data_IF_386401316027
#
_entry.id   IF_386401316027
#
_cell.length_a   1.000
_cell.length_b   1.000
_cell.length_c   1.000
_cell.angle_alpha   90.00
_cell.angle_beta   90.00
_cell.angle_gamma   90.00
#
_symmetry.space_group_name_H-M   'P 1'
#
loop_
_entity.id
_entity.type
_entity.pdbx_description
1 polymer ?
#
# COMPACT_ATOMS: atom_id res chain seq x y z
N UNK A 1 -12.02 11.99 -16.42
CA UNK A 1 -12.48 13.17 -15.55
C UNK A 1 -13.71 13.59 -16.24
N UNK A 2 -14.25 13.41 -17.21
CA UNK A 2 -15.68 13.88 -17.30
C UNK A 2 -16.45 12.59 -17.26
N UNK A 3 -16.03 11.38 -17.13
CA UNK A 3 -16.83 10.37 -16.38
C UNK A 3 -16.83 10.29 -15.07
N UNK A 4 -15.79 10.89 -14.41
CA UNK A 4 -16.26 10.62 -12.69
C UNK A 4 -15.90 11.89 -12.34
N UNK A 5 -17.34 12.79 -12.13
CA UNK A 5 -17.44 14.27 -11.30
C UNK A 5 -16.59 14.01 -10.67
N UNK A 6 -15.50 15.38 -10.11
CA UNK A 6 -14.81 15.65 -8.59
C UNK A 6 -13.26 14.98 -9.22
N UNK A 7 -13.07 14.05 -10.05
CA UNK A 7 -11.65 13.56 -10.49
C UNK A 7 -11.27 14.68 -10.82
N UNK A 8 -9.62 15.14 -10.66
CA UNK A 8 -8.88 16.29 -10.99
C UNK A 8 -7.69 15.17 -11.33
N UNK A 9 -7.36 15.42 -12.76
CA UNK A 9 -5.95 14.87 -13.48
C UNK A 9 -4.74 16.23 -12.82
N UNK A 10 -5.32 17.23 -12.21
CA UNK A 10 -3.42 17.45 -11.37
C UNK A 10 -3.41 16.73 -10.51
N UNK A 11 -2.35 16.44 -10.03
CA UNK A 11 -1.91 15.33 -8.62
C UNK A 11 -1.95 13.38 -9.08
N UNK A 12 -3.11 13.43 -9.92
CA UNK A 12 -3.38 12.60 -10.21
C UNK A 12 -2.05 11.43 -11.05
N UNK A 13 -1.46 10.31 -10.47
CA UNK A 13 -0.42 9.81 -10.86
C UNK A 13 -0.62 8.20 -11.12
N UNK A 14 -0.42 7.56 -12.15
CA UNK A 14 -0.29 6.53 -12.11
C UNK A 14 1.12 5.29 -12.85
N UNK A 15 1.30 4.48 -11.82
CA UNK A 15 2.36 3.88 -12.22
C UNK A 15 2.28 2.51 -12.45
N UNK A 16 3.27 1.82 -13.06
CA UNK A 16 2.99 0.53 -13.95
C UNK A 16 4.56 0.08 -14.44
N UNK A 17 4.97 -0.07 -12.92
CA UNK A 17 6.50 -1.04 -13.11
C UNK A 17 6.43 -2.79 -12.84
N UNK A 18 6.98 -3.01 -13.82
CA UNK A 18 6.94 -4.45 -14.37
C UNK A 18 7.96 -5.36 -14.14
N UNK A 19 8.27 -6.21 -14.20
CA UNK A 19 9.51 -7.50 -14.09
C UNK A 19 10.25 -6.91 -13.36
N UNK A 20 12.19 -6.37 -13.96
CA UNK A 20 12.81 -6.32 -13.08
C UNK A 20 12.54 -4.93 -12.17
N UNK A 21 11.91 -3.95 -12.41
CA UNK A 21 11.48 -2.91 -12.31
C UNK A 21 10.36 -2.91 -11.67
N UNK A 22 9.40 -4.15 -11.06
CA UNK A 22 9.06 -4.10 -10.09
C UNK A 22 9.62 -3.77 -8.66
N UNK A 23 10.11 -3.82 -8.58
CA UNK A 23 11.47 -4.17 -7.35
C UNK A 23 11.28 -3.09 -7.08
N UNK A 24 11.47 -2.02 -7.46
CA UNK A 24 11.25 -0.42 -7.35
C UNK A 24 10.23 0.00 -6.77
N UNK A 25 9.74 0.46 -5.36
CA UNK A 25 8.69 1.25 -5.11
C UNK A 25 8.16 2.29 -5.81
N UNK A 26 8.84 3.07 -6.48
CA UNK A 26 8.02 4.17 -6.82
C UNK A 26 8.33 4.13 -8.62
N UNK A 27 8.65 3.21 -9.36
CA UNK A 27 8.99 3.13 -10.30
C UNK A 27 8.39 3.85 -11.55
N UNK A 28 8.59 4.71 -12.18
CA UNK A 28 7.51 5.48 -13.35
C UNK A 28 8.16 4.74 -14.13
N UNK A 29 6.60 4.82 -14.84
CA UNK A 29 6.00 3.87 -15.77
C UNK A 29 7.37 4.11 -16.75
N UNK A 30 7.27 3.08 -18.03
CA UNK A 30 8.30 3.29 -19.45
C UNK A 30 7.29 2.62 -20.23
N UNK A 31 8.05 3.03 -21.79
CA UNK A 31 7.42 2.02 -22.71
C UNK A 31 7.52 0.92 -23.18
N UNK A 32 8.05 -0.26 -21.74
CA UNK A 32 8.71 -1.22 -22.00
C UNK A 32 7.50 -2.16 -22.09
N UNK A 33 7.15 -3.19 -22.78
CA UNK A 33 6.21 -3.82 -22.81
C UNK A 33 6.35 -4.83 -22.07
N UNK A 34 5.13 -5.40 -21.73
CA UNK A 34 4.80 -6.31 -20.91
C UNK A 34 5.11 -8.01 -20.87
N UNK A 35 6.04 -8.75 -20.48
CA UNK A 35 5.97 -10.27 -20.94
C UNK A 35 5.35 -10.82 -19.78
N UNK A 36 4.91 -12.26 -20.51
CA UNK A 36 4.32 -13.12 -19.63
C UNK A 36 5.17 -13.52 -18.74
N UNK A 37 4.47 -13.97 -17.27
CA UNK A 37 4.94 -14.42 -16.24
C UNK A 37 5.79 -13.42 -15.34
N UNK A 38 5.69 -11.68 -15.87
CA UNK A 38 5.94 -11.02 -15.14
C UNK A 38 5.18 -10.22 -13.96
N UNK A 39 5.69 -9.82 -12.84
CA UNK A 39 4.76 -9.20 -11.48
C UNK A 39 4.65 -7.60 -12.20
N UNK A 40 3.82 -7.41 -11.92
CA UNK A 40 3.22 -5.95 -12.08
C UNK A 40 2.83 -5.27 -11.38
N UNK A 41 3.10 -4.31 -10.47
CA UNK A 41 2.87 -3.07 -9.29
C UNK A 41 2.29 -2.00 -10.37
N UNK A 42 0.52 -2.28 -9.90
CA UNK A 42 -0.21 -0.64 -9.91
C UNK A 42 -0.32 0.45 -9.09
N UNK A 43 0.28 1.30 -9.08
CA UNK A 43 0.45 2.38 -7.85
C UNK A 43 -0.87 3.50 -8.53
N UNK A 44 -1.97 3.49 -8.01
CA UNK A 44 -2.70 4.38 -8.47
C UNK A 44 -3.05 5.74 -7.44
N UNK A 45 -2.40 6.73 -7.61
CA UNK A 45 -2.87 8.20 -6.51
C UNK A 45 -4.02 8.52 -7.26
N UNK A 46 -4.94 9.19 -6.92
CA UNK A 46 -6.31 9.91 -7.76
C UNK A 46 -6.23 11.01 -6.23
N UNK A 47 -6.54 12.55 -7.14
CA UNK A 47 -7.31 13.49 -6.57
C UNK A 47 -8.77 12.95 -6.90
N UNK A 48 -9.79 13.40 -5.89
CA UNK A 48 -11.29 13.90 -6.10
C UNK A 48 -11.05 14.97 -5.04
N UNK A 49 -11.65 16.19 -5.49
CA UNK A 49 -12.57 17.17 -4.89
C UNK A 49 -11.04 17.78 -3.49
N UNK A 50 -9.82 17.16 -4.07
CA UNK A 50 -8.29 17.77 -3.54
C UNK A 50 -8.38 17.03 -2.48
N UNK A 51 -8.89 15.77 -2.13
CA UNK A 51 -8.63 14.61 -1.21
C UNK A 51 -7.86 12.96 -2.17
N UNK A 52 -6.69 13.10 -1.59
CA UNK A 52 -5.63 11.94 -1.80
C UNK A 52 -6.41 11.14 -1.96
N UNK A 53 -6.15 9.91 -2.41
CA UNK A 53 -6.49 8.59 -2.27
C UNK A 53 -5.44 7.71 -3.31
N UNK A 54 -5.09 6.16 -2.41
CA UNK A 54 -3.81 5.31 -2.93
C UNK A 54 -4.61 3.89 -2.92
N UNK A 55 -4.35 3.25 -4.35
CA UNK A 55 -4.79 1.99 -4.18
C UNK A 55 -3.24 1.61 -5.33
N UNK A 56 -2.72 0.27 -4.71
CA UNK A 56 -1.87 -0.33 -5.19
C UNK A 56 -2.15 -1.64 -5.38
N UNK A 57 -2.16 -2.52 -6.38
CA UNK A 57 -2.18 -4.18 -6.76
C UNK A 57 -1.08 -4.48 -7.57
N UNK A 58 -0.64 -5.83 -6.85
CA UNK A 58 -0.18 -6.72 -7.49
C UNK A 58 -0.59 -7.80 -8.17
N UNK A 59 -0.21 -7.98 -9.67
CA UNK A 59 -0.87 -8.80 -10.95
C UNK A 59 0.53 -9.40 -11.40
N UNK A 60 0.24 -10.49 -12.02
CA UNK A 60 1.01 -11.24 -12.84
C UNK A 60 0.22 -11.19 -14.10
N UNK A 61 1.41 -11.12 -14.90
CA UNK A 61 0.89 -11.46 -17.00
C UNK A 61 1.15 -12.92 -17.09
N UNK A 62 -0.62 -13.46 -16.62
CA UNK A 62 -0.62 -14.98 -17.17
C UNK A 62 -0.59 -15.51 -15.53
N UNK A 63 -0.19 -16.55 -15.84
CA UNK A 63 -0.24 -17.50 -14.37
C UNK A 63 1.31 -16.77 -13.65
N UNK A 64 0.89 -16.73 -12.28
CA UNK A 64 1.93 -16.11 -11.26
C UNK A 64 2.88 -17.57 -11.29
N UNK A 65 4.35 -16.81 -10.92
CA UNK A 65 5.39 -17.83 -11.41
C UNK A 65 5.89 -18.55 -9.91
N UNK A 66 6.17 -19.82 -9.66
CA UNK A 66 6.25 -20.56 -8.05
C UNK A 66 6.94 -19.55 -7.20
N UNK A 67 8.26 -18.78 -7.65
CA UNK A 67 8.95 -18.55 -7.12
C UNK A 67 7.93 -16.74 -5.85
N UNK A 68 7.62 -16.32 -6.90
CA UNK A 68 6.36 -15.14 -6.55
C UNK A 68 5.22 -15.73 -5.40
N UNK A 69 4.90 -16.68 -5.84
CA UNK A 69 4.02 -16.89 -4.87
C UNK A 69 3.97 -17.00 -3.42
N UNK A 70 4.71 -17.85 -2.79
CA UNK A 70 4.67 -17.19 -1.60
C UNK A 70 5.24 -15.59 -0.70
N UNK A 71 5.96 -14.39 -1.93
CA UNK A 71 5.94 -13.28 -0.73
C UNK A 71 4.64 -12.76 -1.32
N UNK A 72 3.47 -13.06 -2.54
CA UNK A 72 2.99 -12.18 -2.75
C UNK A 72 1.46 -13.11 -1.93
N UNK A 73 1.78 -14.35 -1.28
CA UNK A 73 0.35 -14.81 -0.48
C UNK A 73 0.96 -13.92 1.12
N UNK A 74 2.01 -14.41 1.69
CA UNK A 74 2.47 -13.33 2.59
C UNK A 74 2.16 -11.41 3.06
N UNK A 75 2.51 -11.18 1.53
CA UNK A 75 2.09 -9.48 1.52
C UNK A 75 0.86 -9.72 1.90
N UNK A 76 -0.27 -10.23 0.94
CA UNK A 76 -1.63 -10.03 1.26
C UNK A 76 -2.11 -10.69 2.76
N UNK A 77 -1.31 -11.27 3.75
CA UNK A 77 -1.53 -11.85 4.94
C UNK A 77 -1.12 -10.65 5.64
N UNK A 78 0.20 -10.02 5.54
CA UNK A 78 0.35 -9.19 5.90
C UNK A 78 -0.45 -8.00 6.21
N UNK A 79 -1.44 -7.57 5.11
CA UNK A 79 -2.27 -6.15 4.60
C UNK A 79 -3.68 -6.61 5.48
N UNK A 80 -3.93 -8.32 5.46
CA UNK A 80 -5.13 -8.39 6.10
C UNK A 80 -4.85 -8.29 7.59
N UNK A 81 -3.61 -8.98 8.06
CA UNK A 81 -3.39 -8.68 9.81
C UNK A 81 -3.30 -7.35 10.19
N UNK A 82 -2.93 -6.27 9.56
CA UNK A 82 -2.45 -4.93 9.30
C UNK A 82 -4.46 -4.03 9.58
N UNK A 83 -5.28 -4.25 8.74
CA UNK A 83 -6.63 -4.04 8.73
C UNK A 83 -7.33 -4.68 9.94
N UNK A 84 -7.04 -5.94 9.99
CA UNK A 84 -7.73 -6.51 11.88
C UNK A 84 -7.03 -5.55 12.98
N UNK A 85 -5.92 -5.17 13.02
CA UNK A 85 -5.96 -4.24 14.04
C UNK A 85 -6.15 -2.55 13.90
N UNK A 86 -6.60 -2.14 13.20
CA UNK A 86 -7.28 -0.60 12.75
C UNK A 86 -8.68 -0.81 13.44
N UNK A 87 -8.73 -0.05 14.30
CA UNK A 87 -9.58 0.32 15.54
C UNK A 87 -9.20 1.80 16.52
N UNK A 88 -10.59 2.56 16.63
CA UNK A 88 -9.70 3.48 17.87
C UNK A 88 -9.28 2.48 19.23
N UNK A 89 -8.33 3.94 19.59
CA UNK A 89 -7.67 3.43 20.90
C UNK A 89 -6.10 2.58 20.59
N UNK A 90 -5.52 1.86 19.21
CA UNK A 90 -4.88 1.23 19.19
C UNK A 90 -3.90 2.05 18.12
N UNK A 91 -2.57 2.02 18.71
CA UNK A 91 -1.36 2.86 18.32
C UNK A 91 -1.17 2.11 16.90
N UNK A 92 -0.78 3.68 16.58
CA UNK A 92 -0.13 3.24 15.08
C UNK A 92 1.13 2.05 15.00
N UNK A 93 1.54 2.22 15.94
CA UNK A 93 3.19 1.10 16.10
C UNK A 93 2.57 0.11 15.90
N UNK A 94 1.57 -0.08 16.88
CA UNK A 94 0.56 -1.65 17.04
C UNK A 94 0.10 -2.73 15.80
N UNK A 95 -0.32 -1.42 14.82
CA UNK A 95 -0.83 -1.80 13.37
C UNK A 95 0.31 -2.34 12.32
N UNK A 96 1.30 -1.51 12.95
CA UNK A 96 3.10 -1.82 12.10
C UNK A 96 3.34 -3.02 12.32
N UNK A 97 3.46 -3.07 13.53
CA UNK A 97 3.86 -4.53 14.11
C UNK A 97 2.98 -5.52 13.42
N UNK A 98 1.75 -5.65 13.38
CA UNK A 98 1.06 -6.64 13.28
C UNK A 98 1.34 -7.08 11.61
N UNK A 99 1.37 -5.98 10.56
CA UNK A 99 2.17 -6.69 9.20
C UNK A 99 3.53 -6.76 9.68
N UNK A 100 4.42 -6.22 10.32
CA UNK A 100 5.83 -6.50 10.44
C UNK A 100 6.11 -7.80 10.07
N UNK A 101 5.60 -8.12 11.72
CA UNK A 101 5.51 -9.72 12.60
C UNK A 101 5.20 -10.91 11.36
N UNK A 102 4.21 -10.41 10.27
CA UNK A 102 3.62 -11.92 9.32
C UNK A 102 5.14 -11.96 8.32
N UNK A 103 5.94 -10.62 8.32
CA UNK A 103 6.91 -10.57 7.11
C UNK A 103 8.09 -11.08 7.75
N UNK A 104 8.41 -11.00 9.04
CA UNK A 104 9.33 -11.78 9.91
C UNK A 104 9.60 -12.96 9.97
N UNK A 105 8.10 -13.20 9.80
CA UNK A 105 8.19 -15.24 9.93
C UNK A 105 8.54 -15.56 8.61
N UNK A 106 8.32 -14.91 7.84
CA UNK A 106 8.27 -15.29 6.50
C UNK A 106 9.95 -15.54 6.02
N UNK A 107 10.14 -14.01 6.61
CA UNK A 107 12.20 -13.86 5.93
C UNK A 107 11.99 -13.08 5.38
N UNK A 108 11.01 -12.04 5.27
CA UNK A 108 11.17 -11.34 3.93
C UNK A 108 10.85 -9.63 4.73
N UNK A 109 11.24 -9.59 6.27
CA UNK A 109 11.62 -7.90 6.88
C UNK A 109 12.34 -7.07 6.30
N UNK A 110 13.29 -8.02 5.71
CA UNK A 110 14.84 -7.12 5.05
C UNK A 110 14.46 -6.92 3.88
N UNK A 111 13.67 -7.24 3.33
CA UNK A 111 13.09 -6.58 1.71
C UNK A 111 11.68 -5.70 2.24
N UNK A 112 11.78 -5.25 3.04
CA UNK A 112 10.76 -4.07 3.29
C UNK A 112 11.22 -2.95 3.46
N UNK A 113 11.16 -2.06 2.06
CA UNK A 113 11.86 -0.91 1.96
C UNK A 113 11.30 0.68 2.38
N UNK A 114 9.86 0.26 2.65
CA UNK A 114 8.89 1.53 3.23
C UNK A 114 7.97 0.72 4.69
N UNK A 115 7.32 1.74 5.13
CA UNK A 115 6.53 1.11 6.38
C UNK A 115 5.41 0.85 6.03
N UNK A 116 4.77 0.15 6.73
CA UNK A 116 3.68 -0.59 6.30
C UNK A 116 2.16 -0.04 5.96
N UNK A 117 2.13 1.50 6.28
CA UNK A 117 1.30 2.39 5.67
C UNK A 117 1.39 4.25 6.49
N UNK A 118 0.70 5.13 6.21
CA UNK A 118 0.36 6.35 6.48
C UNK A 118 -0.83 6.99 6.06
N UNK A 119 -0.80 8.28 6.99
CA UNK A 119 -1.94 9.35 6.31
C UNK A 119 -2.79 9.31 5.42
N UNK A 120 -3.82 9.87 4.88
CA UNK A 120 -4.25 10.09 3.74
C UNK A 120 -5.37 11.15 3.90
N UNK A 121 -5.33 12.02 2.82
CA UNK A 121 -6.61 13.60 2.63
C UNK A 121 -6.00 14.26 1.91
N UNK A 122 -6.10 15.59 2.31
CA UNK A 122 -5.96 16.68 1.57
C UNK A 122 -4.63 16.70 1.34
N UNK A 123 -3.49 16.17 2.08
CA UNK A 123 -2.19 16.62 1.55
C UNK A 123 -1.40 15.31 1.40
N UNK A 124 -1.07 15.42 -0.23
CA UNK A 124 -0.76 14.30 -1.05
C UNK A 124 0.64 13.25 -0.36
N UNK A 125 0.29 12.16 -0.73
CA UNK A 125 1.18 10.74 -0.25
C UNK A 125 2.46 11.22 -0.07
N UNK A 126 2.92 12.17 -1.08
CA UNK A 126 4.68 12.84 -0.97
C UNK A 126 4.55 14.01 0.14
N UNK A 127 3.71 14.85 0.26
CA UNK A 127 3.89 15.75 1.22
C UNK A 127 2.45 16.57 1.97
N UNK A 128 3.47 16.87 3.28
CA UNK A 128 2.72 17.13 4.43
C UNK A 128 1.95 15.83 4.92
N UNK A 129 2.15 14.64 4.66
CA UNK A 129 1.82 13.32 6.20
C UNK A 129 1.39 13.70 6.99
N UNK A 130 0.53 13.93 7.51
CA UNK A 130 0.32 13.51 8.82
C UNK A 130 1.25 12.99 9.81
N UNK A 131 1.97 12.99 10.22
CA UNK A 131 2.87 12.58 11.35
C UNK A 131 1.97 11.67 12.14
N UNK A 132 1.22 11.83 12.62
CA UNK A 132 0.20 11.57 13.51
C UNK A 132 -0.63 10.11 12.86
N UNK A 133 -0.52 9.87 11.82
CA UNK A 133 -1.23 8.94 11.18
C UNK A 133 -0.01 8.11 10.63
N UNK A 134 1.05 8.01 10.46
CA UNK A 134 2.22 7.40 10.12
C UNK A 134 1.95 6.13 10.89
N UNK A 135 1.88 5.11 9.91
CA UNK A 135 1.36 3.61 10.57
C UNK A 135 3.71 3.24 10.01
N UNK A 136 3.70 3.32 11.68
CA UNK A 136 5.50 2.94 11.71
C UNK A 136 5.65 2.12 13.04
N UNK A 137 6.74 1.75 13.19
CA UNK A 137 6.82 0.56 14.95
C UNK A 137 7.12 1.97 16.22
N UNK A 138 7.45 2.93 15.79
CA UNK A 138 8.33 3.87 16.55
C UNK A 138 6.66 5.00 16.90
N UNK A 139 5.69 4.39 16.23
CA UNK A 139 4.27 5.59 16.28
C UNK A 139 3.48 5.55 17.32
N UNK A 140 3.89 6.24 18.34
CA UNK A 140 2.69 6.26 19.96
C UNK A 140 1.53 6.81 19.66
N UNK A 141 0.87 7.55 18.53
CA UNK A 141 -0.09 8.08 18.21
C UNK A 141 -1.00 6.88 18.39
N UNK A 142 -2.22 7.45 18.92
CA UNK A 142 -3.61 6.34 18.86
C UNK A 142 -4.21 6.45 17.47
N UNK A 143 -5.13 5.81 17.18
CA UNK A 143 -5.75 6.03 16.06
C UNK A 143 -7.33 6.60 16.62
N UNK A 144 -7.95 7.53 16.32
CA UNK A 144 -8.94 8.21 16.91
C UNK A 144 -10.13 8.04 15.55
N UNK A 145 -11.40 8.14 15.73
CA UNK A 145 -12.57 8.20 14.33
C UNK A 145 -12.20 8.98 13.76
N UNK A 146 -12.43 9.15 12.58
CA UNK A 146 -12.53 10.10 11.39
C UNK A 146 -11.04 10.39 10.58
N UNK A 147 -9.82 9.20 11.57
CA UNK A 147 -8.65 9.21 10.60
C UNK A 147 -8.60 8.14 9.25
N UNK A 148 -8.18 8.92 8.05
CA UNK A 148 -8.06 8.26 7.01
C UNK A 148 -6.82 7.83 7.32
N UNK A 149 -6.00 6.64 7.09
CA UNK A 149 -4.77 6.12 6.61
C UNK A 149 -5.22 4.73 5.52
N UNK A 150 -3.54 4.82 4.67
CA UNK A 150 -3.33 3.44 4.12
C UNK A 150 -3.04 1.99 4.64
N UNK A 151 -3.28 0.87 4.33
CA UNK A 151 -2.67 -0.46 4.89
C UNK A 151 -1.81 -1.04 3.63
N UNK A 152 -0.61 -1.12 3.51
CA UNK A 152 0.14 -1.09 2.60
C UNK A 152 1.78 -1.82 2.01
N UNK A 153 1.69 -2.87 3.28
CA UNK A 153 2.55 -3.32 3.56
C UNK A 153 3.48 -3.92 1.96
N UNK A 154 4.43 -4.09 1.83
CA UNK A 154 4.90 -4.53 0.63
C UNK A 154 6.55 -5.46 0.95
N UNK A 155 7.19 -6.63 -0.09
CA UNK A 155 8.05 -6.30 -0.23
C UNK A 155 8.80 -6.64 -1.60
N UNK A 156 10.01 -6.43 -1.69
CA UNK A 156 10.67 -6.04 -2.63
C UNK A 156 12.10 -6.99 -3.04
N UNK A 157 11.65 -8.21 -3.53
CA UNK A 157 12.89 -9.52 -3.69
C UNK A 157 13.25 -9.13 -5.21
N UNK A 158 14.95 -9.08 -5.27
CA UNK A 158 15.85 -9.18 -6.40
C UNK A 158 15.36 -10.15 -7.04
N UNK A 159 15.53 -10.27 -8.46
CA UNK A 159 15.18 -11.74 -9.15
C UNK A 159 13.73 -12.19 -8.98
N UNK A 160 13.05 -11.76 -8.19
CA UNK A 160 11.44 -12.16 -8.46
C UNK A 160 10.98 -11.32 -8.39
N UNK A 161 10.47 -10.29 -7.67
CA UNK A 161 9.85 -9.41 -8.08
C UNK A 161 9.46 -8.20 -6.56
N UNK A 162 8.31 -7.27 -7.13
CA UNK A 162 8.23 -6.28 -5.73
C UNK A 162 6.83 -7.08 -5.57
N UNK A 163 6.12 -6.62 -4.70
CA UNK A 163 4.80 -6.92 -3.92
C UNK A 163 4.40 -6.39 -3.34
N UNK A 164 2.99 -5.48 -3.68
CA UNK A 164 2.83 -4.62 -2.65
C UNK A 164 1.14 -4.46 -2.90
N UNK A 165 0.50 -4.12 -1.71
CA UNK A 165 -1.13 -4.37 -1.65
C UNK A 165 -1.23 -3.14 -0.83
N UNK A 166 -2.26 -2.18 -1.47
CA UNK A 166 -2.41 -0.85 -0.25
C UNK A 166 -4.08 -0.79 -0.16
N UNK A 167 -4.41 -0.64 0.79
CA UNK A 167 -5.95 -0.12 0.53
C UNK A 167 -6.06 1.18 1.61
N UNK A 168 -7.07 2.32 1.22
CA UNK A 168 -6.87 3.28 2.27
C UNK A 168 -8.42 3.03 3.01
N UNK A 169 -8.31 3.48 4.11
CA UNK A 169 -9.23 2.89 5.53
C UNK A 169 -9.57 4.12 6.47
N UNK A 170 -10.50 4.28 6.61
CA UNK A 170 -11.62 5.36 7.41
C UNK A 170 -11.43 4.48 8.93
N UNK A 171 -10.91 5.27 9.96
CA UNK A 171 -10.82 4.93 11.52
C UNK A 171 -12.72 5.17 11.82
N UNK A 172 -13.44 4.01 12.04
CA UNK A 172 -14.80 4.26 12.69
C UNK A 172 -15.16 4.35 14.20
N UNK A 173 -15.95 4.39 14.90
CA UNK A 173 -16.14 4.45 16.27
C UNK A 173 -15.70 2.77 16.96
N UNK A 174 -16.14 2.35 15.76
CA UNK A 174 -15.80 0.48 16.48
C UNK A 174 -15.01 -0.25 15.83
N UNK A 175 -14.57 0.60 14.75
CA UNK A 175 -13.38 -0.31 13.93
C UNK A 175 -12.61 0.15 12.87
N UNK A 176 -12.94 -0.27 11.68
CA UNK A 176 -12.59 0.62 10.07
C UNK A 176 -13.70 0.26 8.94
N UNK A 177 -13.37 1.26 7.71
CA UNK A 177 -14.50 1.36 7.12
C UNK A 177 -13.65 1.07 5.73
N UNK A 178 -13.67 0.41 4.62
CA UNK A 178 -12.59 0.42 3.98
C UNK A 178 -13.18 0.71 2.86
N UNK A 179 -12.20 2.20 2.16
CA UNK A 179 -12.58 2.97 1.23
C UNK A 179 -12.24 2.26 -0.20
N UNK A 180 -11.41 1.44 -0.54
CA UNK A 180 -10.91 1.44 -1.64
C UNK A 180 -10.78 -0.44 -1.68
N UNK A 181 -11.43 -1.11 -3.04
CA UNK A 181 -11.62 -2.40 -3.17
C UNK A 181 -11.05 -2.80 -4.36
#
# INVERSE_FOLDING_TARGET
>A
VERFPGLESFGTLVTCASGPRSVIPHAVSTGRRLGRGEIVNFNILSVVMGYYVSQERTLSIGSLPDPARKPFETVIEAHTRGLEAVRPGVRCGDVARCCIEVLERAGYDQYQLHGPGHSCGIMGAFWGREEKGEIRPYNDNVLVPGMVITIEPAVYLPDVGGFRHCDVVAVTDDGYELLTH
#
